data_IF_513259659296
#
_entry.id   IF_513259659296
#
_cell.length_a   1.000
_cell.length_b   1.000
_cell.length_c   1.000
_cell.angle_alpha   90.00
_cell.angle_beta   90.00
_cell.angle_gamma   90.00
#
_symmetry.space_group_name_H-M   'P 1'
#
loop_
_entity.id
_entity.type
_entity.pdbx_description
1 polymer ?
#
# COMPACT_ATOMS: atom_id res chain seq x y z
N UNK A 1 -52.07 14.86 0.21
CA UNK A 1 -51.20 15.50 1.37
C UNK A 1 -49.63 14.25 1.57
N UNK A 2 -49.04 14.67 0.44
CA UNK A 2 -47.78 13.84 0.40
C UNK A 2 -46.48 14.18 1.11
N UNK A 3 -46.43 13.78 2.52
CA UNK A 3 -45.07 13.78 2.91
C UNK A 3 -44.16 12.93 2.03
N UNK A 4 -43.07 13.63 1.43
CA UNK A 4 -41.82 12.89 0.55
C UNK A 4 -40.76 12.86 2.05
N UNK A 5 -40.45 11.56 2.09
CA UNK A 5 -39.58 11.63 3.40
C UNK A 5 -38.24 11.43 2.66
N UNK A 6 -37.75 12.58 2.34
CA UNK A 6 -35.99 12.97 1.93
C UNK A 6 -35.22 11.85 3.55
N UNK A 7 -35.07 10.55 3.42
CA UNK A 7 -33.96 9.93 4.40
C UNK A 7 -32.57 11.27 4.17
N UNK A 8 -32.15 11.63 5.16
CA UNK A 8 -30.70 12.38 4.99
C UNK A 8 -29.65 11.55 5.01
N UNK A 9 -29.19 11.51 3.96
CA UNK A 9 -27.84 10.91 3.21
C UNK A 9 -27.28 11.15 4.62
N UNK A 10 -26.03 10.20 5.14
CA UNK A 10 -25.17 10.23 6.72
C UNK A 10 -24.39 10.12 5.64
N UNK A 11 -23.45 10.89 5.39
CA UNK A 11 -22.25 11.43 4.97
C UNK A 11 -20.95 9.81 5.78
N UNK A 12 -20.83 9.05 4.50
CA UNK A 12 -20.30 8.27 5.16
C UNK A 12 -18.60 8.62 5.77
N UNK A 13 -18.47 8.89 6.53
CA UNK A 13 -17.21 9.15 7.45
C UNK A 13 -16.40 7.93 6.69
N UNK A 14 -14.79 8.05 6.64
CA UNK A 14 -13.93 7.10 6.03
C UNK A 14 -13.64 5.82 6.96
N UNK A 15 -14.90 5.21 7.25
CA UNK A 15 -14.49 4.36 7.86
C UNK A 15 -14.07 3.58 7.75
N UNK A 16 -13.00 3.27 7.14
CA UNK A 16 -11.91 2.01 6.12
C UNK A 16 -10.86 2.69 5.44
N UNK A 17 -10.45 4.05 5.78
CA UNK A 17 -9.63 4.05 5.09
C UNK A 17 -8.14 3.95 5.54
N UNK A 18 -7.98 3.94 6.86
CA UNK A 18 -6.79 3.59 7.66
C UNK A 18 -6.57 1.96 7.43
N UNK A 19 -7.38 1.18 7.40
CA UNK A 19 -7.49 -0.41 6.93
C UNK A 19 -7.33 -0.20 5.49
N UNK A 20 -7.80 0.53 4.66
CA UNK A 20 -7.35 -0.30 2.84
C UNK A 20 -6.04 0.60 3.08
N UNK A 21 -5.72 1.39 3.99
CA UNK A 21 -4.21 2.09 3.79
C UNK A 21 -2.81 1.32 4.04
N UNK A 22 -3.25 0.54 4.87
CA UNK A 22 -2.79 -0.31 5.65
C UNK A 22 -2.24 -1.79 4.21
N UNK A 23 -3.93 -2.51 4.16
CA UNK A 23 -3.81 -3.43 3.40
C UNK A 23 -2.76 -3.17 1.74
N UNK A 24 -2.70 -2.10 1.21
CA UNK A 24 -2.39 -1.26 0.62
C UNK A 24 -0.44 -1.62 0.55
N UNK A 25 -0.05 -1.06 1.38
CA UNK A 25 1.06 -0.61 2.40
C UNK A 25 1.75 -2.27 2.13
N UNK A 26 0.87 -3.03 2.80
CA UNK A 26 1.42 -4.12 3.03
C UNK A 26 1.50 -5.27 1.71
N UNK A 27 0.35 -4.72 0.33
CA UNK A 27 0.54 -5.41 -0.70
C UNK A 27 1.54 -5.25 -1.51
N UNK A 28 2.13 -3.71 -1.32
CA UNK A 28 3.65 -3.18 -1.95
C UNK A 28 4.45 -3.67 -1.19
N UNK A 29 4.42 -3.72 0.30
CA UNK A 29 5.72 -4.30 1.11
C UNK A 29 6.21 -5.86 0.21
N UNK A 30 5.45 -6.61 0.00
CA UNK A 30 5.78 -7.93 -0.34
C UNK A 30 6.18 -7.82 -1.93
N UNK A 31 5.95 -7.14 -2.73
CA UNK A 31 6.72 -7.08 -4.10
C UNK A 31 7.27 -6.02 -4.51
N UNK A 32 7.92 -4.95 -3.41
CA UNK A 32 8.49 -3.79 -3.50
C UNK A 32 10.92 -4.68 -3.03
N UNK A 33 11.28 -4.29 -3.79
CA UNK A 33 12.41 -4.02 -3.69
C UNK A 33 13.44 -3.87 -2.27
N UNK A 34 12.69 -2.89 -1.92
CA UNK A 34 13.12 -2.34 -0.23
C UNK A 34 11.88 -2.01 0.75
N UNK A 35 11.21 -3.05 1.60
CA UNK A 35 10.22 -3.78 2.12
C UNK A 35 10.12 -2.94 3.50
N UNK A 36 11.63 -2.95 3.75
CA UNK A 36 11.70 -2.54 5.40
C UNK A 36 10.94 -1.51 6.06
N UNK A 37 11.01 0.00 5.13
CA UNK A 37 10.00 0.46 5.82
C UNK A 37 8.44 0.84 5.69
N UNK A 38 8.12 -0.16 4.78
CA UNK A 38 6.16 -0.51 4.39
C UNK A 38 6.12 -1.20 5.63
N UNK A 39 6.72 -2.25 6.15
CA UNK A 39 6.34 -3.35 7.26
C UNK A 39 6.59 -2.42 8.41
N UNK A 40 7.75 -1.71 8.52
CA UNK A 40 7.92 -0.91 9.48
C UNK A 40 6.32 0.22 9.97
N UNK A 41 5.57 1.22 8.73
CA UNK A 41 4.89 1.72 8.41
C UNK A 41 3.80 0.81 8.70
N UNK A 42 3.23 -0.45 8.60
CA UNK A 42 2.16 -1.15 8.79
C UNK A 42 2.23 -1.29 10.60
N UNK A 43 3.47 -2.02 10.69
CA UNK A 43 3.54 -2.49 12.17
C UNK A 43 3.21 -1.28 13.26
N UNK A 44 3.57 -0.55 13.04
CA UNK A 44 3.26 0.85 13.80
C UNK A 44 1.44 1.51 13.55
N UNK A 45 1.67 1.44 12.55
CA UNK A 45 -0.17 1.58 12.16
C UNK A 45 -0.96 0.83 13.69
N UNK A 46 -1.03 -0.31 13.05
CA UNK A 46 -1.92 -1.62 13.64
C UNK A 46 -1.23 -1.28 14.77
N UNK A 47 -0.42 -1.38 15.64
CA UNK A 47 0.38 -0.90 17.37
C UNK A 47 -0.77 -0.27 17.70
N UNK A 48 -0.91 1.31 16.79
CA UNK A 48 -1.43 2.73 17.51
C UNK A 48 -3.01 2.27 17.14
N UNK A 49 -3.25 1.21 16.45
CA UNK A 49 -4.92 1.52 16.11
C UNK A 49 -5.59 0.36 17.32
N UNK A 50 -4.45 -0.92 17.33
CA UNK A 50 -4.48 -1.84 18.87
C UNK A 50 -4.75 -1.05 19.91
N UNK A 51 -4.00 -0.21 20.38
CA UNK A 51 -4.07 1.05 21.81
C UNK A 51 -4.76 1.78 21.64
N UNK A 52 -5.55 2.26 20.41
CA UNK A 52 -6.80 3.55 20.58
C UNK A 52 -8.10 2.44 20.20
N UNK A 53 -8.19 0.83 20.79
CA UNK A 53 -9.47 0.28 20.57
C UNK A 53 -9.65 0.25 19.40
N UNK A 54 -9.11 0.57 17.92
CA UNK A 54 -9.87 0.53 16.83
C UNK A 54 -9.64 -0.72 16.26
N UNK A 55 -8.75 -1.54 16.63
CA UNK A 55 -8.34 -2.62 15.85
C UNK A 55 -8.42 -3.97 17.48
N UNK A 56 -9.09 -4.92 17.11
CA UNK A 56 -8.48 -6.19 18.07
C UNK A 56 -7.44 -7.20 17.65
N UNK A 57 -7.02 -7.90 18.74
CA UNK A 57 -5.94 -9.07 18.65
C UNK A 57 -7.19 -9.93 18.94
N UNK A 58 -7.61 -11.34 18.21
CA UNK A 58 -8.11 -12.45 18.06
C UNK A 58 -8.03 -13.40 18.48
N UNK A 59 -6.45 -13.50 17.96
CA UNK A 59 -5.66 -15.02 18.33
C UNK A 59 -4.57 -15.04 16.95
N UNK A 60 -4.08 -16.29 17.17
CA UNK A 60 -2.88 -16.74 16.87
C UNK A 60 -3.25 -17.73 15.89
N UNK A 61 -2.78 -17.77 14.71
CA UNK A 61 -2.52 -18.79 13.55
C UNK A 61 -1.19 -19.08 13.63
N UNK A 62 -1.16 -20.52 13.30
CA UNK A 62 0.31 -21.42 12.52
C UNK A 62 0.83 -20.44 11.41
N UNK A 63 2.08 -19.96 11.50
CA UNK A 63 2.77 -19.00 9.89
C UNK A 63 3.11 -20.35 9.17
N UNK A 64 3.06 -19.44 7.78
CA UNK A 64 2.85 -20.72 6.51
C UNK A 64 4.66 -21.04 6.32
N UNK A 65 5.11 -19.74 7.01
CA UNK A 65 6.18 -20.04 6.97
C UNK A 65 7.02 -20.02 7.57
N UNK A 66 7.45 -21.11 8.96
CA UNK A 66 8.69 -20.92 10.08
C UNK A 66 10.07 -20.90 9.84
N UNK A 67 10.27 -20.93 8.87
CA UNK A 67 12.37 -20.41 8.34
C UNK A 67 13.03 -21.56 9.21
N UNK A 68 13.06 -21.60 10.22
CA UNK A 68 14.22 -22.17 10.96
C UNK A 68 13.57 -22.86 12.15
N UNK A 69 12.47 -22.73 12.23
CA UNK A 69 11.75 -23.39 13.29
C UNK A 69 10.60 -24.42 12.62
N UNK A 70 10.33 -25.42 13.48
CA UNK A 70 9.35 -26.30 13.09
C UNK A 70 8.10 -25.76 13.49
N UNK A 71 7.58 -24.87 14.05
CA UNK A 71 6.83 -24.00 14.32
C UNK A 71 6.71 -23.01 14.86
N UNK A 72 5.95 -21.79 14.19
CA UNK A 72 6.01 -20.53 14.76
C UNK A 72 4.57 -20.03 14.29
N UNK A 73 4.16 -19.36 15.46
CA UNK A 73 2.64 -18.41 15.49
C UNK A 73 2.73 -16.77 14.93
N UNK A 74 1.80 -16.36 14.52
CA UNK A 74 1.71 -15.19 14.19
C UNK A 74 0.34 -14.26 14.83
N UNK A 75 0.10 -13.66 15.30
CA UNK A 75 -0.67 -12.77 16.14
C UNK A 75 -1.95 -12.17 14.88
N UNK A 76 -3.29 -12.61 14.98
CA UNK A 76 -4.48 -11.95 14.07
C UNK A 76 -4.71 -10.78 14.46
N UNK A 77 -4.98 -9.77 13.63
CA UNK A 77 -5.39 -8.50 14.40
C UNK A 77 -6.57 -8.59 12.97
N UNK A 78 -7.55 -7.81 14.01
CA UNK A 78 -8.83 -7.43 12.98
C UNK A 78 -8.90 -6.04 13.02
N UNK A 79 -8.99 -5.75 12.07
CA UNK A 79 -9.76 -4.08 11.98
C UNK A 79 -10.32 -3.37 10.81
N UNK A 80 -11.92 -2.90 11.28
CA UNK A 80 -12.91 -3.27 10.56
C UNK A 80 -13.52 -4.75 10.33
N UNK A 81 -13.09 -4.36 8.50
CA UNK A 81 -13.07 -5.88 7.53
C UNK A 81 -11.98 -6.45 7.46
N UNK A 82 -10.99 -5.53 7.60
CA UNK A 82 -9.74 -6.56 7.25
C UNK A 82 -9.14 -7.04 8.36
N UNK A 83 -7.98 -7.86 7.79
CA UNK A 83 -7.43 -8.78 9.09
C UNK A 83 -5.82 -8.82 8.23
N UNK A 84 -4.92 -8.36 9.67
CA UNK A 84 -3.84 -8.35 9.35
C UNK A 84 -3.31 -9.76 10.17
N UNK A 85 -1.58 -9.91 9.94
CA UNK A 85 -1.15 -10.85 10.94
C UNK A 85 -0.15 -10.24 11.46
N UNK A 86 0.60 -9.97 12.17
CA UNK A 86 2.03 -9.56 13.31
C UNK A 86 2.44 -10.27 13.61
N UNK A 87 4.08 -10.31 13.61
CA UNK A 87 5.22 -11.56 14.51
C UNK A 87 4.46 -11.39 16.30
N UNK A 88 4.38 -12.27 17.00
CA UNK A 88 3.61 -12.47 18.27
C UNK A 88 4.71 -11.75 19.06
N UNK A 89 4.23 -10.94 20.44
CA UNK A 89 4.93 -10.93 21.56
C UNK A 89 4.80 -12.04 22.22
N UNK A 90 5.74 -11.90 23.75
CA UNK A 90 5.51 -13.12 24.79
C UNK A 90 3.89 -13.04 25.62
N UNK A 91 3.62 -11.90 25.37
CA UNK A 91 2.36 -11.92 26.13
C UNK A 91 1.59 -12.22 25.10
N UNK A 92 1.24 -12.04 24.11
CA UNK A 92 0.39 -12.43 22.98
C UNK A 92 0.20 -13.90 23.52
N UNK A 93 1.27 -14.44 22.99
CA UNK A 93 1.45 -16.18 23.30
C UNK A 93 1.14 -16.99 24.42
N UNK A 94 0.38 -16.37 25.32
CA UNK A 94 0.14 -16.49 26.83
C UNK A 94 -0.96 -16.48 26.69
N UNK A 95 -1.66 -14.62 26.44
CA UNK A 95 -3.20 -14.70 26.46
C UNK A 95 -3.86 -14.86 25.56
N UNK A 96 -3.71 -14.91 24.22
CA UNK A 96 -4.14 -15.32 23.33
C UNK A 96 -4.51 -16.99 22.55
N UNK A 97 -5.99 -16.60 22.58
CA UNK A 97 -5.91 -18.18 22.04
C UNK A 97 -5.47 -18.88 20.80
N UNK A 98 -5.02 -20.22 20.59
CA UNK A 98 -4.28 -20.37 19.89
C UNK A 98 -5.71 -20.85 18.10
N UNK A 99 -5.87 -20.10 16.79
CA UNK A 99 -7.15 -20.67 16.19
C UNK A 99 -6.60 -21.69 15.17
N UNK A 100 -5.30 -22.32 15.17
CA UNK A 100 -5.06 -23.43 14.26
C UNK A 100 -4.34 -22.73 13.42
N UNK A 101 -4.65 -23.37 12.09
CA UNK A 101 -4.27 -23.10 10.32
C UNK A 101 -4.91 -21.46 10.01
N UNK A 102 -4.34 -21.03 8.97
CA UNK A 102 -5.05 -19.86 7.83
C UNK A 102 -5.88 -20.30 7.26
N UNK A 103 -7.24 -20.11 7.63
CA UNK A 103 -8.12 -20.28 6.51
C UNK A 103 -7.90 -19.40 5.05
N UNK A 104 -8.61 -19.90 4.02
CA UNK A 104 -7.72 -19.69 2.61
C UNK A 104 -9.33 -19.22 1.76
N UNK A 105 -10.25 -19.29 2.42
CA UNK A 105 -10.93 -18.70 1.94
C UNK A 105 -11.67 -17.55 2.02
N UNK A 106 -11.13 -16.85 3.58
CA UNK A 106 -11.30 -15.12 4.06
C UNK A 106 -10.20 -14.59 3.46
N UNK A 107 -10.65 -13.55 2.78
CA UNK A 107 -10.07 -12.16 1.97
C UNK A 107 -10.46 -11.38 2.26
N UNK A 108 -9.45 -10.16 2.76
CA UNK A 108 -9.36 -8.92 2.72
C UNK A 108 -10.12 -8.34 1.43
N UNK A 109 -11.28 -7.07 2.02
CA UNK A 109 -11.74 -6.85 0.24
C UNK A 109 -10.94 -5.64 -0.64
N UNK A 110 -11.20 -5.63 -1.67
CA UNK A 110 -10.66 -4.87 -2.59
C UNK A 110 -10.64 -3.31 -2.24
N UNK A 111 -9.09 -2.84 -2.22
CA UNK A 111 -9.34 -1.69 -2.05
C UNK A 111 -8.88 -1.14 -3.14
N UNK A 112 -9.14 0.88 -3.29
CA UNK A 112 -8.69 1.42 -4.18
C UNK A 112 -7.74 2.42 -4.05
N UNK A 113 -6.87 2.56 -3.45
CA UNK A 113 -5.78 3.62 -2.58
C UNK A 113 -4.76 3.55 -3.28
N UNK A 114 -3.41 4.40 -4.11
CA UNK A 114 -2.75 4.57 -4.68
C UNK A 114 -1.94 4.25 -3.09
N UNK A 115 -0.21 3.38 -3.66
CA UNK A 115 0.74 3.48 -2.32
C UNK A 115 1.00 4.86 -1.75
N UNK A 116 1.40 5.95 -2.59
CA UNK A 116 1.89 7.37 -2.14
C UNK A 116 0.79 7.83 -1.12
N UNK A 117 -1.02 7.51 -1.42
CA UNK A 117 -1.45 8.32 -0.73
C UNK A 117 -1.67 7.26 0.51
N UNK A 118 -1.27 6.15 0.28
CA UNK A 118 -1.67 5.13 1.50
C UNK A 118 -0.79 5.58 2.57
N UNK A 119 0.73 5.65 2.23
CA UNK A 119 1.75 6.10 2.98
C UNK A 119 1.59 7.75 4.14
N UNK A 120 0.89 8.40 3.08
CA UNK A 120 0.75 9.83 3.75
C UNK A 120 -0.50 9.52 4.86
N UNK A 121 -1.55 8.93 4.20
CA UNK A 121 -2.70 8.57 5.45
C UNK A 121 -2.13 8.39 6.76
N UNK A 122 -0.86 7.05 6.59
CA UNK A 122 -0.50 6.28 7.72
C UNK A 122 0.67 7.00 8.24
N UNK A 123 1.21 7.62 7.68
CA UNK A 123 2.71 8.81 8.33
C UNK A 123 1.79 9.97 9.04
N UNK A 124 0.61 10.82 8.53
CA UNK A 124 -0.07 11.70 8.98
C UNK A 124 -0.85 10.92 10.30
N UNK A 125 -1.18 9.77 10.64
CA UNK A 125 -2.12 8.30 11.53
C UNK A 125 -1.22 8.76 12.50
N UNK A 126 0.51 8.30 12.16
CA UNK A 126 1.08 7.81 13.35
C UNK A 126 1.82 8.99 13.87
N UNK A 127 1.73 10.22 13.16
CA UNK A 127 2.23 10.87 13.54
C UNK A 127 3.68 11.88 13.82
N UNK A 128 4.33 10.59 12.54
CA UNK A 128 5.54 10.72 11.71
C UNK A 128 5.43 11.46 10.11
N UNK A 129 5.07 12.50 10.19
CA UNK A 129 5.29 13.51 9.14
C UNK A 129 6.66 13.40 8.59
N UNK A 130 7.61 12.57 7.36
CA UNK A 130 8.42 13.06 6.81
C UNK A 130 8.38 14.66 6.46
N UNK A 131 9.24 15.51 6.64
CA UNK A 131 9.07 16.74 5.93
C UNK A 131 9.46 16.68 4.57
N UNK A 132 8.64 15.77 3.95
CA UNK A 132 8.96 15.73 2.54
C UNK A 132 7.37 16.23 2.23
N UNK A 133 7.07 17.85 2.48
CA UNK A 133 6.35 18.74 2.09
C UNK A 133 5.74 18.44 0.69
N UNK A 134 5.04 18.52 0.07
CA UNK A 134 4.30 18.54 -1.43
C UNK A 134 5.58 19.64 -1.71
N UNK A 135 6.44 19.51 -2.57
CA UNK A 135 6.75 20.16 -3.67
C UNK A 135 5.80 20.60 -4.52
N UNK A 136 5.49 22.04 -4.01
CA UNK A 136 4.12 22.52 -5.32
C UNK A 136 4.43 22.30 -6.60
N UNK A 137 3.27 21.71 -7.48
CA UNK A 137 3.21 22.20 -8.74
C UNK A 137 3.61 23.45 -9.41
N UNK A 138 4.81 24.01 -9.00
CA UNK A 138 5.33 25.20 -9.30
C UNK A 138 6.56 25.20 -9.69
N UNK A 139 7.07 23.35 -9.93
CA UNK A 139 8.25 23.26 -10.50
C UNK A 139 8.06 24.17 -12.00
N UNK A 140 8.03 25.13 -12.11
CA UNK A 140 8.54 26.31 -13.78
C UNK A 140 7.89 25.15 -15.00
N UNK A 141 6.91 25.64 -15.32
CA UNK A 141 6.28 25.43 -17.10
C UNK A 141 7.76 25.86 -17.81
N UNK A 142 8.51 25.02 -17.96
CA UNK A 142 9.61 24.47 -18.90
C UNK A 142 8.70 25.49 -20.74
N UNK A 143 9.22 26.42 -20.83
CA UNK A 143 8.19 26.67 -22.18
C UNK A 143 9.21 25.73 -23.46
N UNK A 144 8.66 24.44 -23.54
CA UNK A 144 9.01 23.50 -24.60
C UNK A 144 9.13 24.61 -26.00
N UNK A 145 10.04 25.01 -26.28
CA UNK A 145 10.67 25.90 -27.48
C UNK A 145 9.86 24.76 -28.95
N UNK A 146 8.39 25.66 -29.20
CA UNK A 146 8.08 24.94 -30.32
C UNK A 146 9.43 24.76 -31.56
N UNK A 147 9.23 23.17 -31.81
CA UNK A 147 10.40 22.96 -32.54
C UNK A 147 9.78 23.09 -33.86
N UNK A 148 10.35 24.16 -34.50
CA UNK A 148 10.93 24.36 -35.70
C UNK A 148 11.02 23.37 -36.29
N UNK A 149 10.16 22.39 -37.74
CA UNK A 149 10.76 21.94 -38.56
C UNK A 149 12.03 22.75 -39.27
N UNK A 150 13.07 21.48 -39.56
CA UNK A 150 13.85 21.47 -40.61
C UNK A 150 14.75 20.13 -40.45
N UNK A 151 14.82 20.03 -41.95
CA UNK A 151 15.52 18.56 -42.31
C UNK A 151 16.89 18.58 -42.10
N UNK A 152 17.14 17.29 -42.58
CA UNK A 152 18.51 16.06 -42.35
C UNK A 152 18.87 15.40 -41.80
N UNK A 153 18.70 14.09 -41.95
CA UNK A 153 19.84 13.01 -41.09
C UNK A 153 21.09 13.30 -41.55
N UNK A 154 22.05 13.67 -40.90
CA UNK A 154 23.54 13.45 -41.27
C UNK A 154 23.88 11.93 -40.85
N UNK A 155 24.20 11.02 -41.37
CA UNK A 155 24.22 9.92 -41.23
C UNK A 155 25.67 9.91 -40.88
N UNK A 156 26.79 9.44 -39.71
CA UNK A 156 27.80 9.66 -39.44
C UNK A 156 28.88 8.43 -39.71
N UNK A 157 28.35 7.41 -40.34
CA UNK A 157 28.63 6.12 -40.94
C UNK A 157 28.54 5.88 -42.06
N UNK A 158 29.15 6.59 -43.13
CA UNK A 158 29.08 6.24 -44.75
C UNK A 158 29.90 4.53 -44.92
N UNK A 159 29.23 3.76 -44.61
CA UNK A 159 29.51 2.24 -44.62
C UNK A 159 29.24 2.10 -45.70
N UNK A 160 30.05 2.15 -46.67
CA UNK A 160 30.30 1.22 -48.18
C UNK A 160 30.25 -0.30 -48.46
N UNK A 161 29.58 -0.51 -47.26
CA UNK A 161 29.26 -2.36 -47.13
C UNK A 161 27.89 -3.20 -47.67
N UNK A 162 27.13 -1.94 -47.65
CA UNK A 162 25.95 -2.88 -48.32
C UNK A 162 25.45 -1.97 -49.68
N UNK A 163 25.56 -2.28 -51.23
CA UNK A 163 25.18 -1.42 -51.92
C UNK A 163 23.78 -0.89 -52.30
N UNK A 164 24.23 -0.16 -53.50
CA UNK A 164 22.82 0.34 -53.49
C UNK A 164 21.97 -0.43 -54.34
N UNK A 165 20.25 0.05 -53.32
CA UNK A 165 19.67 -0.32 -52.98
C UNK A 165 18.01 0.42 -53.44
N UNK A 166 17.56 -0.15 -54.35
CA UNK A 166 16.39 1.14 -55.38
C UNK A 166 15.33 1.17 -54.76
N UNK A 167 14.87 2.69 -55.12
CA UNK A 167 13.21 3.10 -54.95
C UNK A 167 12.47 2.48 -56.41
N UNK A 168 11.25 1.76 -55.26
CA UNK A 168 10.29 1.63 -56.23
C UNK A 168 9.10 2.60 -55.44
#
# INVERSE_FOLDING_TARGET
>A
MDQTNKKPKLQKVNSGLLEQAIFIVNKHAKTAPSPKSLYELKRLSLQKLVDEGKATKIGLHFSDNPRLSCQQSDVIIKCGEYIFHLPPSKEDLKTLPHLGSRASSLRNPKASLSLSKAKQILEAYIGKMPEHAPKSPNSLKQNRPSKKSIDKFHNPFPSTFLGKGYKY
#
